data_IF_481032301908
#
_entry.id   IF_481032301908
#
_cell.length_a   1.000
_cell.length_b   1.000
_cell.length_c   1.000
_cell.angle_alpha   90.00
_cell.angle_beta   90.00
_cell.angle_gamma   90.00
#
_symmetry.space_group_name_H-M   'P 1'
#
loop_
_entity.id
_entity.type
_entity.pdbx_description
1 polymer ?
#
# COMPACT_ATOMS: atom_id res chain seq x y z
N UNK A 1 -10.96 26.07 -15.82
CA UNK A 1 -10.28 27.06 -15.16
C UNK A 1 -9.06 25.84 -14.65
N UNK A 2 -9.99 25.25 -13.39
CA UNK A 2 -8.96 24.32 -12.46
C UNK A 2 -8.18 23.38 -13.64
N UNK A 3 -9.07 22.41 -14.13
CA UNK A 3 -8.70 21.33 -15.13
C UNK A 3 -7.78 21.75 -16.38
N UNK A 4 -7.78 23.06 -16.55
CA UNK A 4 -7.32 23.73 -17.42
C UNK A 4 -5.60 23.67 -17.52
N UNK A 5 -5.55 23.78 -16.14
CA UNK A 5 -4.29 24.32 -15.45
C UNK A 5 -3.49 23.09 -15.13
N UNK A 6 -3.97 21.97 -15.08
CA UNK A 6 -3.33 21.18 -14.57
C UNK A 6 -2.45 20.29 -15.52
N UNK A 7 -1.30 19.80 -14.93
CA UNK A 7 -0.25 18.92 -15.68
C UNK A 7 0.91 20.38 -16.49
N UNK A 8 0.57 21.92 -16.12
CA UNK A 8 1.33 22.91 -16.52
C UNK A 8 2.37 23.21 -15.78
N UNK A 9 3.38 23.87 -16.24
CA UNK A 9 4.29 24.60 -15.14
C UNK A 9 3.90 25.80 -14.51
N UNK A 10 4.17 26.32 -13.36
CA UNK A 10 3.50 27.17 -12.09
C UNK A 10 3.56 28.71 -13.53
N UNK A 11 5.00 29.04 -14.33
CA UNK A 11 5.19 30.40 -14.88
C UNK A 11 3.67 30.40 -16.10
N UNK A 12 2.86 29.34 -16.48
CA UNK A 12 1.98 29.22 -17.89
C UNK A 12 0.97 29.88 -17.02
N UNK A 13 0.28 30.24 -18.12
CA UNK A 13 -0.96 31.25 -17.85
C UNK A 13 -2.38 30.40 -17.36
N UNK A 14 -2.55 29.90 -17.73
CA UNK A 14 -3.72 28.77 -17.43
C UNK A 14 -3.72 28.94 -15.33
N UNK A 15 -2.02 28.91 -15.16
CA UNK A 15 -1.65 28.25 -13.73
C UNK A 15 -1.85 29.71 -12.92
N UNK A 16 -1.30 30.38 -13.86
CA UNK A 16 -1.29 31.93 -13.00
C UNK A 16 -2.59 32.57 -12.83
N UNK A 17 -3.28 32.80 -14.17
CA UNK A 17 -4.86 32.99 -13.73
C UNK A 17 -5.69 32.27 -12.66
N UNK A 18 -5.34 30.69 -11.93
CA UNK A 18 -5.83 30.06 -11.20
C UNK A 18 -5.55 30.68 -9.93
N UNK A 19 -3.75 31.29 -9.93
CA UNK A 19 -3.60 31.41 -8.09
C UNK A 19 -3.83 33.00 -8.43
N UNK A 20 -4.51 33.75 -9.20
CA UNK A 20 -4.84 35.38 -9.56
C UNK A 20 -6.34 34.48 -8.79
N UNK A 21 -7.15 33.80 -9.11
CA UNK A 21 -8.32 33.02 -8.69
C UNK A 21 -8.62 32.79 -7.17
N UNK A 22 -7.18 32.21 -7.05
CA UNK A 22 -7.45 31.71 -5.29
C UNK A 22 -6.91 33.09 -4.57
N UNK A 23 -6.54 34.37 -4.74
CA UNK A 23 -6.54 35.53 -3.65
C UNK A 23 -4.87 35.95 -4.32
N UNK A 24 -4.12 35.22 -5.43
CA UNK A 24 -2.85 35.73 -6.08
C UNK A 24 -1.67 36.26 -4.35
N UNK A 25 -1.77 36.24 -3.38
CA UNK A 25 -1.07 36.26 -2.40
C UNK A 25 -0.97 35.14 -1.87
N UNK A 26 0.20 34.65 -1.69
CA UNK A 26 0.27 32.98 -1.16
C UNK A 26 0.51 33.44 0.51
N UNK A 27 0.05 32.59 1.01
CA UNK A 27 -0.01 32.30 2.44
C UNK A 27 1.09 32.08 3.19
N UNK A 28 1.69 30.71 2.24
CA UNK A 28 2.21 29.75 2.89
C UNK A 28 2.70 29.14 1.87
N UNK A 29 4.29 28.59 1.49
CA UNK A 29 4.87 27.78 0.86
C UNK A 29 5.58 26.87 1.34
N UNK A 30 5.43 25.42 1.51
CA UNK A 30 6.06 24.77 1.89
C UNK A 30 6.80 24.23 0.84
N UNK A 31 8.43 23.58 0.79
CA UNK A 31 8.95 22.74 -0.24
C UNK A 31 9.83 21.43 0.26
N UNK A 32 9.37 20.22 -0.28
CA UNK A 32 10.17 19.09 0.39
C UNK A 32 10.52 18.20 -1.19
N UNK A 33 11.51 17.90 -1.03
CA UNK A 33 11.86 16.93 -2.02
C UNK A 33 11.45 14.99 -1.46
N UNK A 34 11.29 14.03 -2.23
CA UNK A 34 10.63 12.95 -1.61
C UNK A 34 10.93 12.03 -2.58
N UNK A 35 11.73 10.65 -2.49
CA UNK A 35 12.10 9.72 -3.44
C UNK A 35 13.13 9.63 -3.56
N UNK A 36 13.71 8.68 -4.38
CA UNK A 36 14.84 8.86 -5.34
C UNK A 36 14.71 8.03 -6.48
N UNK A 37 14.86 8.57 -7.79
CA UNK A 37 15.52 10.56 -7.50
C UNK A 37 14.57 10.90 -6.99
N UNK A 38 14.79 12.13 -6.83
CA UNK A 38 14.48 13.37 -5.75
C UNK A 38 13.32 14.35 -6.64
N UNK A 39 12.06 13.90 -6.11
CA UNK A 39 10.86 15.19 -6.83
C UNK A 39 10.54 16.28 -6.12
N UNK A 40 10.62 17.32 -6.29
CA UNK A 40 10.49 18.27 -5.71
C UNK A 40 8.71 19.01 -5.60
N UNK A 41 8.77 18.40 -4.12
CA UNK A 41 7.26 19.09 -3.94
C UNK A 41 7.19 19.81 -3.29
N UNK A 42 6.22 21.13 -3.78
CA UNK A 42 6.08 22.43 -3.64
C UNK A 42 4.42 22.96 -3.70
N UNK A 43 4.11 22.74 -2.26
CA UNK A 43 2.87 23.29 -1.85
C UNK A 43 2.28 25.00 -1.79
N UNK A 44 1.39 25.58 -2.53
CA UNK A 44 1.30 26.86 -2.37
C UNK A 44 -0.15 27.38 -1.45
N UNK A 45 -0.30 27.49 -0.55
CA UNK A 45 -1.53 27.43 0.02
C UNK A 45 -1.65 29.32 0.07
N UNK A 46 -3.81 29.22 -0.22
CA UNK A 46 -4.10 30.27 -0.15
C UNK A 46 -4.82 30.96 1.17
N UNK A 47 -4.87 32.57 1.17
CA UNK A 47 -5.87 32.95 2.38
C UNK A 47 -7.03 32.36 2.02
N UNK A 48 -7.86 32.01 0.96
CA UNK A 48 -9.29 31.55 0.60
C UNK A 48 -9.54 30.55 0.71
N UNK A 49 -8.43 28.95 1.22
CA UNK A 49 -8.38 27.72 1.52
C UNK A 49 -8.31 27.08 0.41
N UNK A 50 -8.00 28.03 -1.10
CA UNK A 50 -6.82 27.18 -1.98
C UNK A 50 -5.78 26.49 -1.51
N UNK A 51 -5.29 25.59 -1.98
CA UNK A 51 -4.05 24.84 -2.43
C UNK A 51 -3.57 24.28 -3.77
N UNK A 52 -2.89 24.79 -3.91
CA UNK A 52 -1.67 23.95 -5.30
C UNK A 52 -1.05 23.17 -5.03
N UNK A 53 -0.79 21.85 -5.47
CA UNK A 53 0.23 20.92 -5.22
C UNK A 53 1.13 20.71 -6.64
N UNK A 54 2.43 21.25 -6.83
CA UNK A 54 3.22 20.96 -7.96
C UNK A 54 4.45 20.04 -8.09
N UNK A 55 4.90 19.55 -8.60
CA UNK A 55 5.81 18.76 -8.29
C UNK A 55 7.08 19.17 -10.06
N UNK A 56 8.34 19.25 -9.22
CA UNK A 56 9.12 19.99 -10.50
C UNK A 56 8.49 20.66 -11.09
N UNK A 57 7.97 21.96 -10.85
CA UNK A 57 7.27 23.07 -11.29
C UNK A 57 5.75 22.60 -12.25
N UNK A 58 5.40 21.57 -11.96
CA UNK A 58 4.28 21.45 -12.55
C UNK A 58 3.10 20.90 -11.97
N UNK A 59 1.70 21.20 -11.86
CA UNK A 59 1.17 21.53 -11.19
C UNK A 59 0.31 19.96 -11.05
N UNK A 60 0.31 19.56 -10.32
CA UNK A 60 -0.07 17.91 -9.95
C UNK A 60 -1.56 17.54 -9.60
N UNK A 61 -1.93 18.73 -8.50
CA UNK A 61 -3.25 18.76 -7.92
C UNK A 61 -3.71 20.28 -7.22
N UNK A 62 -4.78 20.69 -7.21
CA UNK A 62 -5.42 21.93 -7.10
C UNK A 62 -6.09 20.85 -6.16
N UNK A 63 -6.46 21.52 -4.60
CA UNK A 63 -7.32 21.64 -3.74
C UNK A 63 -7.98 22.06 -2.98
N UNK A 64 -9.31 22.20 -2.93
CA UNK A 64 -10.39 23.62 -2.64
C UNK A 64 -10.58 22.88 -1.24
N UNK A 65 -9.59 23.62 -0.04
CA UNK A 65 -10.95 23.18 1.29
C UNK A 65 -12.06 23.92 1.86
N UNK A 66 -13.34 22.91 2.16
CA UNK A 66 -14.13 23.70 2.72
C UNK A 66 -14.67 23.85 4.10
N UNK A 67 -13.48 23.68 4.72
CA UNK A 67 -13.36 23.51 5.94
C UNK A 67 -12.00 24.41 6.41
N UNK A 68 -12.09 25.21 7.20
CA UNK A 68 -10.91 25.59 8.11
C UNK A 68 -9.28 24.87 8.01
N UNK A 69 -8.24 24.81 7.56
CA UNK A 69 -7.29 24.15 7.87
C UNK A 69 -6.04 24.84 8.80
N UNK A 70 -5.36 23.98 9.65
CA UNK A 70 -4.46 24.08 10.44
C UNK A 70 -3.45 25.61 9.85
N UNK A 71 -3.58 25.45 8.61
CA UNK A 71 -2.92 26.70 8.01
C UNK A 71 -3.64 27.69 7.29
N UNK A 72 -5.02 27.66 7.20
CA UNK A 72 -5.97 28.47 6.32
C UNK A 72 -7.30 28.54 7.57
N UNK A 73 -6.76 29.76 7.93
CA UNK A 73 -8.34 30.36 9.02
C UNK A 73 -9.77 30.78 8.04
N UNK A 74 -9.43 30.48 6.82
CA UNK A 74 -10.49 30.72 5.28
C UNK A 74 -11.03 29.02 5.16
N UNK A 75 -11.99 28.66 4.73
CA UNK A 75 -12.71 27.76 4.13
C UNK A 75 -12.86 28.35 2.63
N UNK A 76 -12.66 28.11 1.48
CA UNK A 76 -13.14 28.13 0.08
C UNK A 76 -14.92 27.90 -0.25
N UNK A 77 -15.45 28.81 -0.71
CA UNK A 77 -16.89 29.35 -0.83
C UNK A 77 -17.06 28.34 -2.12
N UNK A 78 -17.19 27.29 -1.60
CA UNK A 78 -17.57 26.07 -2.56
C UNK A 78 -18.57 26.69 -4.15
N UNK A 79 -19.65 27.24 -3.73
CA UNK A 79 -20.50 27.96 -4.61
C UNK A 79 -19.76 28.42 -5.83
N UNK A 80 -18.90 28.95 -6.04
CA UNK A 80 -18.16 30.43 -6.18
C UNK A 80 -17.08 29.43 -7.38
N UNK A 81 -16.75 28.27 -7.20
CA UNK A 81 -16.35 27.39 -8.05
C UNK A 81 -16.68 26.47 -8.98
N UNK A 82 -17.98 26.08 -7.82
CA UNK A 82 -18.66 24.92 -8.64
C UNK A 82 -20.39 25.32 -8.34
N UNK A 83 -20.89 26.19 -9.57
CA UNK A 83 -22.36 26.39 -9.18
C UNK A 83 -23.53 25.12 -8.70
N UNK A 84 -23.95 25.39 -7.86
CA UNK A 84 -25.06 24.92 -7.13
C UNK A 84 -24.01 23.87 -6.24
N UNK A 85 -22.98 23.99 -5.82
CA UNK A 85 -22.42 23.28 -4.55
C UNK A 85 -22.70 24.20 -3.23
N UNK A 86 -22.31 23.33 -2.02
CA UNK A 86 -22.00 24.20 -1.30
C UNK A 86 -21.17 23.69 -0.21
N UNK A 87 -20.75 24.07 0.89
CA UNK A 87 -19.37 23.76 1.99
C UNK A 87 -20.08 22.42 2.94
N UNK A 88 -21.31 22.18 2.65
CA UNK A 88 -22.36 21.52 3.13
C UNK A 88 -22.98 20.29 2.40
N UNK A 89 -22.36 20.24 1.55
CA UNK A 89 -22.68 19.53 0.10
C UNK A 89 -22.87 18.00 0.61
N UNK A 90 -23.83 17.06 0.11
CA UNK A 90 -23.43 15.62 0.33
C UNK A 90 -23.04 15.34 -0.69
N UNK A 91 -22.41 13.92 -1.20
CA UNK A 91 -22.01 13.31 -2.48
C UNK A 91 -23.08 13.22 -3.03
N UNK A 92 -24.64 13.06 -2.85
CA UNK A 92 -25.34 13.24 -3.82
C UNK A 92 -25.77 14.84 -4.40
N UNK A 93 -25.48 15.79 -3.24
CA UNK A 93 -25.41 17.57 -4.08
C UNK A 93 -24.40 17.57 -5.00
N UNK A 94 -23.10 16.55 -4.60
CA UNK A 94 -21.76 17.17 -5.22
C UNK A 94 -22.49 16.81 -6.69
N UNK A 95 -23.02 15.29 -6.57
CA UNK A 95 -23.43 14.95 -8.07
C UNK A 95 -24.34 15.72 -9.17
N UNK A 96 -25.19 16.42 -8.40
CA UNK A 96 -25.99 17.59 -9.01
C UNK A 96 -25.06 18.71 -9.38
N UNK A 97 -24.38 19.00 -9.01
CA UNK A 97 -23.35 19.95 -9.75
C UNK A 97 -22.35 20.14 -10.50
N UNK A 98 -21.77 18.74 -9.99
CA UNK A 98 -20.65 18.61 -11.01
C UNK A 98 -21.16 17.68 -12.22
N UNK A 99 -20.62 17.98 -13.67
CA UNK A 99 -21.04 17.44 -14.57
C UNK A 99 -19.92 16.36 -15.13
N UNK A 100 -19.98 15.07 -13.94
CA UNK A 100 -19.06 14.08 -14.16
C UNK A 100 -19.56 12.64 -13.88
N UNK A 101 -19.11 11.63 -14.31
CA UNK A 101 -19.69 10.73 -13.43
C UNK A 101 -19.07 10.07 -12.46
N UNK A 102 -19.80 9.82 -11.49
CA UNK A 102 -19.58 10.06 -9.96
C UNK A 102 -18.77 8.00 -9.97
N UNK A 103 -17.95 8.11 -9.41
CA UNK A 103 -17.03 6.72 -9.06
C UNK A 103 -16.54 6.57 -7.51
N UNK A 104 -15.97 5.47 -7.51
CA UNK A 104 -15.56 4.87 -6.31
C UNK A 104 -13.94 4.73 -6.17
N UNK A 105 -12.92 4.91 -5.39
CA UNK A 105 -11.58 4.62 -5.23
C UNK A 105 -11.73 3.56 -3.93
N UNK A 106 -11.25 2.68 -4.43
CA UNK A 106 -11.34 1.53 -3.30
C UNK A 106 -12.82 1.55 -2.76
N UNK A 107 -12.79 1.30 -1.69
CA UNK A 107 -14.03 0.85 -0.79
C UNK A 107 -15.27 2.07 -0.02
N UNK A 108 -14.71 3.43 -0.51
CA UNK A 108 -14.96 4.14 0.18
C UNK A 108 -14.46 5.67 -0.04
N UNK A 109 -13.87 5.94 -1.55
CA UNK A 109 -12.94 7.34 -1.95
C UNK A 109 -14.04 7.86 -2.60
N UNK A 110 -14.95 8.83 -2.90
CA UNK A 110 -16.02 8.84 -4.19
C UNK A 110 -15.17 9.72 -5.19
N UNK A 111 -15.37 9.66 -6.09
CA UNK A 111 -15.04 10.82 -7.44
C UNK A 111 -15.55 10.90 -8.17
N UNK A 112 -15.33 12.24 -9.64
CA UNK A 112 -16.29 12.47 -10.16
C UNK A 112 -14.82 12.55 -11.53
N UNK A 113 -15.28 11.70 -13.08
CA UNK A 113 -14.67 11.62 -13.86
C UNK A 113 -15.20 13.01 -14.90
N UNK A 114 -14.03 13.68 -14.93
CA UNK A 114 -14.27 14.96 -15.49
C UNK A 114 -13.43 15.08 -16.98
N UNK A 115 -13.82 16.12 -17.96
CA UNK A 115 -13.63 16.53 -19.15
C UNK A 115 -11.45 17.02 -18.50
N UNK A 116 -10.83 16.08 -19.14
CA UNK A 116 -9.53 16.19 -18.50
C UNK A 116 -9.06 16.21 -17.05
N UNK A 117 -9.96 15.19 -16.40
CA UNK A 117 -9.06 14.88 -14.99
C UNK A 117 -10.03 14.72 -14.40
N UNK A 118 -10.02 14.34 -12.94
CA UNK A 118 -11.18 13.83 -11.74
C UNK A 118 -11.34 14.69 -10.68
N UNK A 119 -12.17 15.06 -9.75
CA UNK A 119 -12.60 15.82 -8.68
C UNK A 119 -12.80 14.41 -7.62
N UNK A 120 -12.09 14.52 -6.82
CA UNK A 120 -11.93 13.38 -5.34
C UNK A 120 -12.82 14.23 -4.59
N UNK A 121 -13.71 13.32 -4.24
CA UNK A 121 -14.67 14.41 -2.63
C UNK A 121 -13.90 13.61 -1.51
N UNK A 122 -13.14 14.75 -0.36
CA UNK A 122 -12.76 14.33 0.75
C UNK A 122 -14.12 14.33 2.03
N UNK A 123 -14.73 13.12 2.42
CA UNK A 123 -15.19 14.03 3.37
C UNK A 123 -14.65 13.40 5.09
N UNK A 124 -15.29 13.51 6.13
CA UNK A 124 -14.83 13.11 7.31
C UNK A 124 -14.75 11.60 7.40
N UNK A 125 -13.57 11.51 8.23
CA UNK A 125 -13.70 10.22 8.50
C UNK A 125 -13.70 8.95 7.74
N UNK A 126 -13.50 9.56 6.13
CA UNK A 126 -13.74 8.70 5.18
C UNK A 126 -14.95 8.11 4.84
N UNK A 127 -16.47 8.04 5.11
CA UNK A 127 -17.54 7.66 5.51
C UNK A 127 -18.82 8.24 5.38
N UNK A 128 -18.41 10.00 5.75
CA UNK A 128 -19.64 10.80 6.14
C UNK A 128 -20.00 11.07 5.15
N UNK A 129 -19.92 11.12 3.61
CA UNK A 129 -20.62 11.49 2.37
C UNK A 129 -22.01 11.18 2.14
N UNK A 130 -22.92 10.82 3.07
CA UNK A 130 -24.69 11.30 3.04
C UNK A 130 -24.99 12.02 4.07
N UNK A 131 -23.72 12.66 4.73
CA UNK A 131 -24.30 13.84 6.07
C UNK A 131 -23.96 15.12 5.46
N UNK A 132 -24.75 16.35 5.86
CA UNK A 132 -24.64 17.41 5.35
C UNK A 132 -23.66 18.05 6.54
N UNK A 133 -22.25 18.96 5.86
CA UNK A 133 -21.10 19.21 6.76
C UNK A 133 -20.14 18.58 6.51
N UNK A 134 -20.24 17.26 6.24
CA UNK A 134 -18.96 16.51 6.32
C UNK A 134 -17.74 16.47 5.16
N UNK A 135 -18.31 17.10 4.41
CA UNK A 135 -16.99 17.55 3.06
C UNK A 135 -15.97 18.39 3.90
N UNK A 136 -15.03 18.01 3.50
CA UNK A 136 -13.61 18.50 3.87
C UNK A 136 -13.02 19.32 3.12
N UNK A 137 -13.31 18.90 1.53
CA UNK A 137 -12.01 19.24 0.39
C UNK A 137 -12.95 18.64 -0.93
N UNK A 138 -12.34 19.43 -1.94
CA UNK A 138 -12.53 18.68 -3.44
C UNK A 138 -10.85 18.72 -3.70
N UNK A 139 -10.19 17.84 -4.01
CA UNK A 139 -8.59 17.39 -4.67
C UNK A 139 -9.28 17.34 -6.04
N UNK A 140 -8.75 17.91 -7.11
CA UNK A 140 -8.17 17.58 -8.47
C UNK A 140 -6.93 17.31 -9.16
N UNK A 141 -6.94 16.40 -9.84
CA UNK A 141 -5.82 15.69 -10.32
C UNK A 141 -5.97 15.07 -11.95
N UNK A 142 -5.29 15.06 -12.40
CA UNK A 142 -4.96 14.44 -13.93
C UNK A 142 -5.03 12.92 -13.58
N UNK A 143 -4.46 12.67 -12.66
CA UNK A 143 -4.55 11.22 -12.47
C UNK A 143 -5.96 10.46 -11.76
N UNK A 144 -6.12 9.35 -11.88
CA UNK A 144 -7.28 8.56 -11.60
C UNK A 144 -7.10 8.48 -10.18
N UNK A 145 -7.91 8.81 -9.48
CA UNK A 145 -7.86 8.27 -7.90
C UNK A 145 -7.97 6.72 -7.61
N UNK A 146 -7.13 6.13 -6.90
CA UNK A 146 -7.31 4.88 -6.06
C UNK A 146 -6.49 4.08 -7.38
N UNK A 147 -5.88 4.63 -8.44
CA UNK A 147 -4.83 4.17 -9.49
C UNK A 147 -3.41 4.89 -9.11
N UNK A 148 -3.16 5.77 -8.40
CA UNK A 148 -2.02 6.49 -8.60
C UNK A 148 -2.14 7.28 -6.82
N UNK A 149 -0.53 7.16 -6.53
CA UNK A 149 -0.33 7.96 -4.96
C UNK A 149 -1.18 9.31 -4.58
N UNK A 150 -1.84 9.83 -3.70
CA UNK A 150 -2.27 11.07 -3.43
C UNK A 150 -1.25 12.30 -3.53
N UNK A 151 -1.00 13.08 -4.42
CA UNK A 151 -0.33 14.37 -4.17
C UNK A 151 -0.17 14.99 -2.90
N UNK A 152 -1.41 14.99 -2.28
CA UNK A 152 -1.87 15.71 -0.42
C UNK A 152 -0.93 15.03 0.67
N UNK A 153 -0.50 13.59 0.14
CA UNK A 153 0.25 12.67 0.92
C UNK A 153 1.65 12.98 1.18
N UNK A 154 2.70 13.80 0.06
CA UNK A 154 3.73 13.76 0.09
C UNK A 154 4.70 14.28 1.21
N UNK A 155 3.99 15.22 2.04
CA UNK A 155 4.61 15.48 3.41
C UNK A 155 3.66 14.52 4.59
N UNK A 156 3.35 13.70 4.34
CA UNK A 156 2.85 12.68 5.31
C UNK A 156 3.94 12.15 6.41
N UNK A 157 3.97 12.79 7.44
CA UNK A 157 4.72 12.79 8.38
C UNK A 157 5.32 11.45 8.83
N UNK A 158 4.87 10.51 9.02
CA UNK A 158 4.94 9.07 8.94
C UNK A 158 6.04 8.28 8.19
N UNK A 159 5.97 8.95 6.68
CA UNK A 159 6.83 7.93 5.63
C UNK A 159 7.70 9.27 4.88
N UNK A 160 7.12 10.18 4.23
CA UNK A 160 7.93 11.71 3.74
C UNK A 160 9.52 11.94 4.54
N UNK A 161 9.52 11.68 5.82
CA UNK A 161 10.99 11.78 6.28
C UNK A 161 11.96 10.84 6.90
N UNK A 162 11.32 9.38 6.16
CA UNK A 162 12.14 8.28 6.46
C UNK A 162 13.25 7.58 5.23
N UNK A 163 13.28 8.69 4.35
CA UNK A 163 14.89 8.99 3.34
C UNK A 163 15.60 9.76 3.89
N UNK A 164 16.70 9.17 3.60
CA UNK A 164 18.47 9.69 4.47
C UNK A 164 19.19 10.11 3.52
N UNK A 165 19.35 11.26 3.10
CA UNK A 165 20.45 11.76 2.38
C UNK A 165 21.70 11.55 2.99
N UNK A 166 22.79 11.07 2.05
CA UNK A 166 24.31 11.79 2.69
C UNK A 166 25.28 13.05 2.21
N UNK A 167 26.02 13.60 2.74
CA UNK A 167 26.69 14.56 2.57
C UNK A 167 26.94 14.93 0.62
N UNK A 168 26.57 14.19 -0.01
CA UNK A 168 26.31 14.50 -1.60
C UNK A 168 25.01 14.65 -1.97
N UNK A 169 24.24 15.04 -0.94
CA UNK A 169 22.39 14.60 -1.05
C UNK A 169 22.18 13.73 -1.94
N UNK A 170 22.41 12.34 -2.37
CA UNK A 170 22.74 11.27 -2.63
C UNK A 170 22.15 10.35 -1.73
N UNK A 171 21.01 9.78 -1.66
CA UNK A 171 19.92 8.48 -1.16
C UNK A 171 21.25 7.42 -0.14
N UNK A 172 20.87 8.05 1.03
CA UNK A 172 22.09 6.90 2.19
C UNK A 172 21.35 6.07 2.30
N UNK A 173 21.39 5.29 1.51
CA UNK A 173 20.93 3.86 1.65
C UNK A 173 20.92 2.72 2.94
N UNK A 174 21.99 2.90 3.68
CA UNK A 174 21.98 2.52 5.03
C UNK A 174 21.38 3.00 6.09
N UNK A 175 21.51 4.01 5.77
CA UNK A 175 20.21 4.93 6.68
C UNK A 175 18.93 5.09 6.35
N UNK A 176 19.10 5.17 5.52
CA UNK A 176 17.64 5.19 4.66
C UNK A 176 16.82 3.55 4.94
N UNK A 177 17.83 2.43 4.99
CA UNK A 177 17.52 1.03 5.67
C UNK A 177 16.97 1.54 7.13
N UNK A 178 18.14 2.01 8.02
CA UNK A 178 17.71 1.79 9.29
C UNK A 178 15.96 2.27 9.69
N UNK A 179 16.22 3.51 9.14
CA UNK A 179 14.72 4.51 9.35
C UNK A 179 13.90 3.76 8.73
N UNK A 180 13.50 3.17 7.58
CA UNK A 180 12.83 2.09 7.48
C UNK A 180 12.33 0.74 8.16
N UNK A 181 13.33 0.38 8.83
CA UNK A 181 13.22 -0.97 9.96
C UNK A 181 13.15 -0.18 10.79
N UNK A 182 13.35 0.89 11.72
CA UNK A 182 12.92 1.15 13.19
C UNK A 182 10.83 1.77 12.51
N UNK A 183 11.10 2.56 11.64
CA UNK A 183 9.43 2.86 11.38
C UNK A 183 8.71 1.63 10.94
N UNK A 184 9.07 0.58 10.83
CA UNK A 184 8.97 -1.30 10.54
C UNK A 184 8.32 -1.79 11.82
N UNK A 185 9.49 -0.95 12.65
CA UNK A 185 9.33 -2.04 14.44
C UNK A 185 8.27 -1.24 14.93
N UNK A 186 8.06 0.38 14.72
CA UNK A 186 7.11 1.00 15.40
C UNK A 186 5.62 0.62 14.93
N UNK A 187 5.66 0.03 14.01
CA UNK A 187 4.37 -0.03 13.63
C UNK A 187 3.81 1.12 12.67
N UNK A 188 4.83 1.92 12.11
CA UNK A 188 4.21 3.25 11.10
C UNK A 188 4.59 2.59 9.96
N UNK A 189 4.97 1.31 9.53
CA UNK A 189 4.87 1.65 7.99
C UNK A 189 4.56 -0.44 8.34
N UNK A 190 4.56 -0.77 7.95
CA UNK A 190 3.76 -2.33 7.50
C UNK A 190 4.53 -3.49 6.52
N UNK A 191 5.37 -4.55 6.04
CA UNK A 191 6.28 -5.35 5.00
C UNK A 191 5.30 -5.67 4.51
N UNK A 192 5.14 -5.60 3.29
CA UNK A 192 4.91 -7.01 2.58
C UNK A 192 5.61 -8.09 2.74
N UNK A 193 4.80 -9.33 3.23
CA UNK A 193 5.84 -10.33 3.48
C UNK A 193 6.02 -11.35 1.93
N UNK A 194 5.25 -10.49 0.96
CA UNK A 194 5.39 -11.33 -0.29
C UNK A 194 6.82 -10.54 -1.34
N UNK A 195 7.17 -10.00 -0.51
CA UNK A 195 8.91 -9.22 -1.18
C UNK A 195 9.97 -9.25 0.13
N UNK A 196 11.35 -8.85 -0.16
CA UNK A 196 12.50 -9.17 0.53
C UNK A 196 12.26 -8.24 1.99
N UNK A 197 12.20 -8.89 3.06
CA UNK A 197 12.30 -7.95 4.14
C UNK A 197 13.16 -6.90 4.65
N UNK A 198 12.73 -6.01 4.71
CA UNK A 198 13.37 -5.05 4.98
C UNK A 198 15.43 -5.21 5.56
N UNK A 199 15.16 -5.88 6.71
CA UNK A 199 16.46 -6.54 7.35
C UNK A 199 17.24 -7.33 6.53
N UNK A 200 16.89 -7.78 5.43
CA UNK A 200 17.60 -8.38 4.48
C UNK A 200 18.06 -8.31 3.07
N UNK A 201 17.37 -6.60 3.18
CA UNK A 201 17.61 -5.79 1.70
C UNK A 201 19.07 -5.76 1.42
N UNK A 202 19.93 -5.45 2.02
CA UNK A 202 21.58 -5.29 2.20
C UNK A 202 22.20 -6.55 2.33
N UNK A 203 21.92 -6.94 3.16
CA UNK A 203 22.62 -8.43 3.27
C UNK A 203 22.36 -9.19 1.48
N UNK A 204 21.13 -9.38 1.12
CA UNK A 204 20.84 -9.71 -0.11
C UNK A 204 21.68 -9.30 -1.38
N UNK A 205 21.56 -7.45 -1.12
CA UNK A 205 21.99 -7.24 -2.02
C UNK A 205 23.99 -7.08 -2.41
N UNK A 206 24.73 -7.14 -0.93
CA UNK A 206 25.91 -7.24 -0.95
C UNK A 206 26.28 -8.75 -1.45
N UNK A 207 25.48 -9.68 -1.36
CA UNK A 207 25.41 -11.66 -2.21
C UNK A 207 25.77 -11.51 -3.67
N UNK A 208 24.90 -10.65 -3.95
CA UNK A 208 25.07 -10.31 -5.54
C UNK A 208 24.22 -11.45 -6.24
N UNK A 209 23.78 -12.38 -5.29
CA UNK A 209 22.73 -13.43 -6.07
C UNK A 209 21.80 -13.32 -6.48
N UNK A 210 20.84 -11.90 -6.54
CA UNK A 210 20.02 -11.31 -7.10
C UNK A 210 20.13 -10.05 -8.42
N UNK A 211 20.27 -10.42 -9.79
CA UNK A 211 19.87 -8.16 -10.07
C UNK A 211 19.22 -7.16 -9.96
N UNK A 212 17.99 -7.66 -8.75
CA UNK A 212 17.40 -6.19 -8.20
C UNK A 212 16.57 -7.18 -7.04
N UNK A 213 16.91 -6.44 -6.25
CA UNK A 213 16.76 -6.63 -4.40
C UNK A 213 15.57 -5.63 -4.03
N UNK A 214 14.19 -5.53 -3.65
CA UNK A 214 13.35 -4.69 -3.10
C UNK A 214 12.50 -5.21 -2.37
N UNK A 215 12.41 -4.09 -1.17
CA UNK A 215 11.66 -4.09 -0.43
C UNK A 215 10.31 -3.27 -0.15
N UNK A 216 9.26 -3.72 0.15
CA UNK A 216 7.62 -3.10 0.02
C UNK A 216 7.44 -2.97 1.54
N UNK A 217 6.96 -1.51 1.41
CA UNK A 217 6.41 -1.15 2.90
C UNK A 217 5.20 -0.32 3.14
N UNK A 218 3.95 -0.95 3.65
CA UNK A 218 2.52 0.17 3.20
C UNK A 218 3.07 1.06 4.78
N UNK A 219 2.49 2.33 4.27
CA UNK A 219 2.68 3.61 5.76
C UNK A 219 0.89 3.12 6.24
N UNK A 220 1.05 3.19 7.24
CA UNK A 220 -0.29 2.93 8.04
C UNK A 220 -1.05 4.29 7.98
N UNK A 221 -0.29 5.09 8.04
CA UNK A 221 -1.11 6.67 8.34
C UNK A 221 -1.85 7.12 6.67
N UNK A 222 -0.76 6.73 5.54
CA UNK A 222 -1.10 7.61 4.27
C UNK A 222 -1.52 6.42 3.19
N UNK A 223 -1.43 5.37 3.74
CA UNK A 223 -1.72 3.91 2.51
C UNK A 223 -0.68 4.10 1.42
N UNK A 224 0.12 5.29 1.51
CA UNK A 224 1.30 4.83 0.06
C UNK A 224 1.89 3.80 0.64
N UNK A 225 3.00 3.15 -0.27
CA UNK A 225 3.31 1.73 -0.67
C UNK A 225 4.91 2.35 -1.06
N UNK A 226 6.09 2.25 -0.15
CA UNK A 226 7.37 2.58 -0.01
C UNK A 226 7.91 1.59 -0.50
N UNK A 227 8.83 1.64 -1.88
CA UNK A 227 9.09 0.56 -2.34
C UNK A 227 10.82 1.29 -2.40
N UNK A 228 11.75 0.14 -1.88
CA UNK A 228 13.19 0.58 -2.26
C UNK A 228 13.67 -0.59 -2.54
N UNK A 229 14.83 -0.11 -4.03
CA UNK A 229 15.18 -1.37 -4.85
C UNK A 229 16.56 -1.26 -4.85
N UNK A 230 17.41 -2.33 -4.75
CA UNK A 230 19.11 -1.86 -4.91
C UNK A 230 19.08 -3.00 -6.01
N UNK A 231 19.82 -2.55 -7.28
CA UNK A 231 20.14 -2.90 -8.50
C UNK A 231 21.76 -3.35 -8.76
N UNK A 232 22.02 -4.04 -9.70
CA UNK A 232 23.22 -4.32 -9.60
C UNK A 232 23.70 -3.36 -10.85
N UNK A 233 24.65 -2.55 -10.55
CA UNK A 233 24.80 -1.95 -11.22
C UNK A 233 24.43 -0.86 -11.52
N UNK A 234 23.33 -0.31 -11.10
CA UNK A 234 22.22 0.87 -11.14
C UNK A 234 22.46 1.80 -10.23
N UNK A 235 21.48 3.05 -9.84
CA UNK A 235 21.72 4.03 -8.78
C UNK A 235 19.89 3.37 -8.10
N UNK A 236 20.10 3.50 -6.70
CA UNK A 236 19.01 2.80 -5.66
C UNK A 236 18.09 3.82 -6.34
N UNK A 237 16.82 3.31 -5.59
CA UNK A 237 15.37 4.20 -5.61
C UNK A 237 15.14 3.67 -4.87
N UNK A 238 14.13 4.50 -4.37
CA UNK A 238 13.36 4.69 -3.12
C UNK A 238 11.92 5.40 -4.06
N UNK A 239 10.97 5.32 -3.85
CA UNK A 239 9.45 5.11 -4.82
C UNK A 239 8.49 5.28 -3.74
N UNK A 240 7.24 6.16 -4.15
CA UNK A 240 6.32 5.69 -3.32
C UNK A 240 4.79 5.78 -4.22
N UNK A 241 4.34 4.95 -4.56
CA UNK A 241 3.54 3.80 -5.51
C UNK A 241 2.24 3.34 -4.66
N UNK A 242 1.21 3.50 -5.83
CA UNK A 242 0.17 3.14 -5.04
C UNK A 242 -0.13 1.04 -5.66
N UNK A 243 -1.08 0.67 -4.64
CA UNK A 243 -0.87 -0.56 -4.71
C UNK A 243 -0.84 -1.29 -5.97
N UNK A 244 -1.63 -0.67 -6.97
CA UNK A 244 -1.30 -1.53 -7.99
C UNK A 244 -0.13 -1.16 -8.84
N UNK A 245 0.50 0.10 -8.67
CA UNK A 245 1.83 0.32 -9.28
C UNK A 245 2.60 -1.20 -9.14
N UNK A 246 2.57 -1.25 -7.47
CA UNK A 246 3.34 -2.31 -6.71
C UNK A 246 3.73 -3.79 -6.83
N UNK A 247 2.00 -3.84 -7.70
CA UNK A 247 2.04 -5.53 -7.96
C UNK A 247 2.43 -5.50 -9.68
N UNK A 248 2.92 -4.64 -10.14
CA UNK A 248 3.25 -4.87 -11.80
C UNK A 248 4.84 -5.06 -11.63
N UNK A 249 5.89 -4.87 -10.15
CA UNK A 249 6.74 -4.87 -10.15
C UNK A 249 7.29 -6.32 -10.19
N UNK A 250 8.39 -6.89 -10.66
CA UNK A 250 8.72 -8.40 -10.59
C UNK A 250 10.11 -8.24 -9.29
N UNK A 251 10.14 -9.73 -9.16
CA UNK A 251 11.18 -10.19 -8.12
C UNK A 251 11.40 -11.32 -8.37
N UNK A 252 12.45 -11.54 -8.86
CA UNK A 252 13.08 -12.95 -9.01
C UNK A 252 13.00 -13.73 -7.92
N UNK A 253 13.43 -15.18 -8.07
CA UNK A 253 13.07 -15.61 -6.64
C UNK A 253 14.15 -15.57 -5.48
N UNK A 254 13.93 -15.42 -4.29
CA UNK A 254 14.82 -15.46 -3.46
C UNK A 254 15.90 -15.94 -2.45
N UNK A 255 16.57 -16.51 -3.03
CA UNK A 255 18.04 -17.30 -2.84
C UNK A 255 18.20 -17.44 -1.37
N UNK A 256 18.52 -19.50 -1.60
CA UNK A 256 18.10 -19.44 0.06
C UNK A 256 19.26 -18.71 1.29
N UNK A 257 18.76 -18.63 2.31
CA UNK A 257 19.54 -17.03 3.02
C UNK A 257 20.91 -18.60 4.03
N UNK A 258 20.90 -19.82 3.74
CA UNK A 258 22.81 -20.24 3.62
C UNK A 258 23.82 -19.61 2.89
N UNK A 259 23.38 -18.95 1.31
CA UNK A 259 24.13 -18.40 0.63
C UNK A 259 24.04 -17.47 0.90
N UNK A 260 23.88 -16.46 2.08
CA UNK A 260 23.92 -15.02 2.50
C UNK A 260 24.11 -14.35 3.21
N UNK A 261 23.05 -14.81 4.34
CA UNK A 261 22.75 -14.48 6.05
C UNK A 261 24.16 -14.90 6.50
N UNK A 262 24.12 -13.89 8.16
CA UNK A 262 24.89 -14.71 9.04
C UNK A 262 24.67 -15.55 9.65
N UNK A 263 25.44 -16.23 10.37
CA UNK A 263 24.81 -17.38 11.03
C UNK A 263 24.31 -17.15 12.23
N UNK A 264 23.89 -16.10 12.47
CA UNK A 264 22.44 -15.55 13.54
C UNK A 264 20.82 -15.67 12.62
N UNK A 265 21.30 -15.22 11.29
CA UNK A 265 20.18 -15.05 10.39
C UNK A 265 19.90 -16.31 9.95
N UNK A 266 20.83 -17.16 9.56
CA UNK A 266 20.48 -17.97 9.08
C UNK A 266 19.91 -19.76 10.24
N UNK A 267 20.63 -19.67 11.43
CA UNK A 267 19.76 -19.61 12.54
C UNK A 267 18.20 -19.57 12.95
N UNK A 268 18.00 -18.03 12.55
CA UNK A 268 16.49 -17.58 12.44
C UNK A 268 15.80 -18.41 11.75
N UNK A 269 16.41 -18.07 10.10
CA UNK A 269 15.87 -19.02 9.26
C UNK A 269 15.34 -20.24 9.42
N UNK A 270 16.81 -21.79 10.10
CA UNK A 270 16.12 -22.92 10.35
C UNK A 270 14.63 -22.77 11.46
N UNK A 271 14.78 -21.96 12.01
CA UNK A 271 13.90 -21.99 13.45
C UNK A 271 12.32 -21.59 12.80
N UNK A 272 12.28 -20.91 11.50
CA UNK A 272 11.18 -20.59 11.08
C UNK A 272 9.95 -21.36 9.99
N UNK A 273 9.26 -21.11 9.89
CA UNK A 273 7.77 -22.42 8.47
C UNK A 273 8.70 -21.92 7.40
N UNK A 274 8.40 -23.30 6.76
CA UNK A 274 9.50 -23.46 5.61
C UNK A 274 8.57 -24.25 4.28
N UNK A 275 8.51 -23.59 3.15
CA UNK A 275 7.46 -24.28 2.41
C UNK A 275 8.26 -26.02 2.06
N UNK A 276 6.71 -26.85 2.36
CA UNK A 276 7.34 -28.61 2.33
C UNK A 276 6.91 -28.58 0.49
N UNK A 277 5.13 -28.76 0.10
CA UNK A 277 4.66 -28.73 -0.69
C UNK A 277 3.19 -28.48 -1.05
N UNK A 278 2.72 -28.15 -1.97
CA UNK A 278 1.19 -27.26 -2.01
C UNK A 278 0.52 -28.16 -3.49
N UNK A 279 -0.97 -27.52 -3.47
CA UNK A 279 -1.47 -27.63 -4.80
C UNK A 279 -2.42 -26.10 -4.56
N UNK A 280 -2.38 -25.60 -6.05
CA UNK A 280 -2.07 -24.35 -6.80
C UNK A 280 -3.82 -24.21 -6.20
N UNK A 281 -3.83 -23.04 -5.58
CA UNK A 281 -5.44 -22.32 -4.95
C UNK A 281 -6.00 -23.63 -4.01
N UNK A 282 -5.18 -24.20 -3.56
CA UNK A 282 -6.23 -25.43 -2.37
C UNK A 282 -5.53 -25.33 -1.27
N UNK A 283 -4.38 -25.80 -1.15
CA UNK A 283 -3.67 -25.42 0.37
C UNK A 283 -1.60 -25.79 -0.02
N UNK A 284 -1.47 -25.19 1.18
CA UNK A 284 0.00 -25.13 1.37
C UNK A 284 0.71 -26.26 2.39
N UNK A 285 1.12 -27.01 2.43
CA UNK A 285 2.49 -27.77 3.47
C UNK A 285 3.14 -26.81 3.76
N UNK A 286 3.43 -26.32 5.15
CA UNK A 286 4.64 -25.78 6.35
C UNK A 286 5.37 -26.80 7.05
N UNK A 287 6.37 -26.31 7.12
CA UNK A 287 7.12 -27.14 8.49
C UNK A 287 7.67 -26.29 9.35
N UNK A 288 7.81 -26.11 10.46
CA UNK A 288 8.56 -25.27 11.37
C UNK A 288 8.54 -26.72 12.72
N UNK A 289 10.46 -26.25 12.85
CA UNK A 289 10.94 -27.51 13.45
C UNK A 289 10.46 -29.45 12.86
N UNK A 290 9.87 -29.91 13.63
CA UNK A 290 9.32 -31.27 13.56
C UNK A 290 8.37 -31.27 13.33
N UNK A 291 7.45 -30.58 13.24
CA UNK A 291 6.23 -30.17 13.21
C UNK A 291 5.46 -29.50 11.54
N UNK A 292 4.46 -30.34 11.08
CA UNK A 292 3.90 -30.27 9.87
C UNK A 292 2.51 -29.40 10.35
N UNK A 293 2.43 -28.29 9.16
CA UNK A 293 1.47 -27.73 9.19
C UNK A 293 0.63 -27.91 7.80
N UNK A 294 -0.87 -28.18 7.71
CA UNK A 294 -1.59 -27.44 6.79
C UNK A 294 -2.67 -26.25 6.55
N UNK A 295 -2.02 -25.42 5.64
CA UNK A 295 -2.85 -24.21 5.45
C UNK A 295 -3.59 -24.55 4.00
N UNK A 296 -4.91 -24.71 4.49
CA UNK A 296 -6.05 -25.34 3.83
C UNK A 296 -7.27 -23.80 3.33
N UNK A 297 -7.00 -23.41 1.95
CA UNK A 297 -8.31 -22.70 1.35
C UNK A 297 -9.91 -22.73 1.75
N UNK A 298 -10.57 -22.21 1.78
CA UNK A 298 -12.27 -22.56 2.28
C UNK A 298 -12.57 -21.51 2.12
N UNK A 299 -13.79 -21.55 1.85
CA UNK A 299 -15.02 -20.02 1.40
C UNK A 299 -15.21 -19.96 2.42
N UNK A 300 -15.33 -18.44 2.81
CA UNK A 300 -16.85 -18.07 4.01
C UNK A 300 -18.01 -17.82 2.87
N UNK A 301 -18.46 -17.11 2.35
CA UNK A 301 -19.33 -16.31 1.16
C UNK A 301 -18.43 -16.96 0.06
N UNK A 302 -19.48 -16.89 -0.97
CA UNK A 302 -19.55 -16.38 -2.24
C UNK A 302 -18.14 -15.53 -3.35
N UNK A 303 -18.31 -14.61 -2.04
CA UNK A 303 -17.30 -13.03 -1.98
C UNK A 303 -16.40 -12.92 -1.80
N UNK A 304 -16.18 -13.86 -0.48
CA UNK A 304 -14.89 -13.99 0.71
C UNK A 304 -14.09 -15.39 0.89
N UNK A 305 -13.44 -15.64 0.50
CA UNK A 305 -12.47 -16.61 0.88
C UNK A 305 -10.94 -16.54 2.30
N UNK A 306 -11.09 -17.55 2.17
CA UNK A 306 -10.15 -17.76 4.04
C UNK A 306 -9.07 -19.09 3.42
N UNK A 307 -8.38 -19.24 5.00
CA UNK A 307 -7.11 -20.20 4.77
C UNK A 307 -6.79 -20.62 6.45
N UNK A 308 -7.25 -21.39 6.82
CA UNK A 308 -6.85 -22.47 7.59
C UNK A 308 -5.78 -23.00 8.37
N UNK A 309 -4.93 -22.57 9.26
CA UNK A 309 -3.64 -23.59 9.36
C UNK A 309 -3.97 -24.38 10.19
N UNK A 310 -3.54 -25.58 10.57
CA UNK A 310 -3.36 -26.84 11.13
C UNK A 310 -2.58 -27.31 10.96
N UNK A 311 -2.17 -27.39 12.74
CA UNK A 311 -1.02 -28.48 13.06
C UNK A 311 -1.74 -29.92 13.09
N UNK A 312 -0.29 -31.26 12.12
CA UNK A 312 -1.13 -32.32 11.82
C UNK A 312 -0.80 -32.80 12.72
N UNK A 313 -1.69 -33.99 13.01
CA UNK A 313 -1.96 -34.65 14.63
C UNK A 313 -1.05 -36.15 14.19
N UNK A 314 -0.37 -36.59 15.51
CA UNK A 314 -0.04 -38.42 14.84
C UNK A 314 -0.68 -39.29 13.97
N UNK A 315 -1.93 -38.84 13.87
CA UNK A 315 -2.81 -39.73 13.18
C UNK A 315 -2.40 -39.88 11.53
N UNK A 316 -3.04 -38.03 11.37
CA UNK A 316 -2.56 -37.46 9.95
C UNK A 316 -1.50 -37.10 9.53
N UNK A 317 -0.62 -37.45 10.68
CA UNK A 317 1.17 -37.58 10.05
C UNK A 317 1.45 -38.57 9.41
N UNK A 318 0.80 -40.06 10.03
CA UNK A 318 1.04 -41.42 9.71
C UNK A 318 0.23 -41.74 8.37
N UNK A 319 -1.19 -40.75 8.06
CA UNK A 319 -1.84 -41.01 7.22
C UNK A 319 -1.21 -40.72 5.78
N UNK A 320 -0.10 -38.91 6.19
CA UNK A 320 0.80 -38.27 5.23
C UNK A 320 1.43 -39.33 4.89
N UNK A 321 2.44 -39.99 5.51
CA UNK A 321 3.46 -40.73 5.08
C UNK A 321 3.25 -42.07 4.37
N UNK A 322 1.95 -42.69 4.41
CA UNK A 322 1.59 -43.67 3.85
C UNK A 322 1.03 -42.91 2.48
N UNK A 323 -0.22 -42.65 2.41
CA UNK A 323 -0.68 -41.77 1.19
C UNK A 323 -0.41 -40.64 0.49
N UNK A 324 0.51 -40.19 1.28
CA UNK A 324 1.17 -38.76 0.57
C UNK A 324 0.14 -37.99 0.44
N UNK A 325 0.77 -36.84 -0.88
CA UNK A 325 -0.59 -36.25 -1.44
C UNK A 325 -1.84 -36.10 -1.65
N UNK A 326 -2.10 -36.95 -1.58
CA UNK A 326 -3.41 -37.79 -1.64
C UNK A 326 -4.03 -37.58 -0.67
N UNK A 327 -3.36 -37.97 0.86
CA UNK A 327 -3.94 -37.86 2.14
C UNK A 327 -4.68 -35.87 2.20
N UNK A 328 -3.35 -35.26 2.07
CA UNK A 328 -3.62 -33.80 1.91
C UNK A 328 -4.54 -33.08 1.18
N UNK A 329 -4.81 -33.54 -0.10
CA UNK A 329 -5.83 -33.38 -0.77
C UNK A 329 -7.38 -33.39 -0.01
N UNK A 330 -7.01 -34.82 0.09
CA UNK A 330 -8.73 -35.04 0.67
C UNK A 330 -9.07 -34.32 2.46
N UNK A 331 -7.87 -34.21 3.58
CA UNK A 331 -8.37 -33.37 4.39
C UNK A 331 -8.20 -32.03 4.02
N UNK A 332 -7.51 -31.51 3.35
CA UNK A 332 -8.01 -29.45 2.58
C UNK A 332 -9.46 -29.85 1.72
N UNK A 333 -9.83 -30.74 1.48
CA UNK A 333 -10.94 -30.77 1.01
C UNK A 333 -12.50 -30.99 2.08
N UNK A 334 -11.84 -31.28 3.27
CA UNK A 334 -12.82 -31.43 4.45
C UNK A 334 -12.86 -30.30 5.30
N UNK A 335 -11.57 -29.70 5.50
CA UNK A 335 -11.90 -28.37 5.69
C UNK A 335 -12.17 -27.42 5.24
N UNK A 336 -12.28 -27.43 3.87
CA UNK A 336 -13.01 -26.66 2.91
C UNK A 336 -14.11 -26.93 3.17
N UNK A 337 -14.93 -27.80 3.24
CA UNK A 337 -16.81 -28.27 2.81
C UNK A 337 -16.94 -28.00 5.13
N UNK A 338 -15.79 -28.11 5.39
CA UNK A 338 -16.35 -27.93 7.12
C UNK A 338 -16.39 -26.88 7.72
N UNK A 339 -16.37 -25.70 6.90
CA UNK A 339 -16.35 -24.48 7.41
C UNK A 339 -15.95 -24.03 8.56
N UNK A 340 -14.44 -24.20 8.59
CA UNK A 340 -13.23 -23.98 10.19
C UNK A 340 -13.85 -22.30 10.45
N UNK A 341 -14.74 -21.28 9.67
CA UNK A 341 -15.10 -20.09 10.61
C UNK A 341 -16.34 -20.20 11.33
N UNK A 342 -16.84 -21.29 11.92
CA UNK A 342 -17.79 -21.44 12.60
C UNK A 342 -17.73 -22.02 13.43
N UNK A 343 -17.95 -21.99 15.25
CA UNK A 343 -17.99 -22.51 15.88
C UNK A 343 -17.84 -24.31 16.16
N UNK A 344 -19.26 -24.46 15.59
CA UNK A 344 -19.51 -25.83 15.62
C UNK A 344 -18.41 -27.22 14.31
N UNK A 345 -17.89 -26.27 13.89
CA UNK A 345 -16.60 -26.87 13.03
C UNK A 345 -15.55 -27.55 13.40
N UNK A 346 -15.38 -29.07 13.02
CA UNK A 346 -13.98 -29.60 14.55
C UNK A 346 -12.79 -29.24 14.07
N UNK A 347 -12.78 -28.01 12.81
CA UNK A 347 -11.73 -27.40 12.66
C UNK A 347 -11.60 -25.90 13.22
N UNK A 348 -12.22 -25.45 13.67
CA UNK A 348 -12.53 -24.26 14.38
C UNK A 348 -11.42 -23.95 15.38
N UNK A 349 -11.64 -24.85 16.65
CA UNK A 349 -10.31 -24.89 17.52
C UNK A 349 -8.80 -25.30 17.23
N UNK A 350 -9.14 -25.81 16.27
CA UNK A 350 -8.03 -26.05 15.29
C UNK A 350 -6.66 -25.30 14.52
N UNK A 351 -7.73 -24.12 14.04
CA UNK A 351 -6.89 -23.12 13.07
C UNK A 351 -6.54 -22.36 14.04
N UNK A 352 -5.27 -22.44 13.77
CA UNK A 352 -4.30 -21.70 14.59
C UNK A 352 -3.79 -20.20 14.15
N UNK A 353 -4.37 -19.25 13.42
CA UNK A 353 -4.68 -18.08 12.83
C UNK A 353 -5.55 -17.54 13.71
N UNK A 354 -6.26 -18.48 14.53
CA UNK A 354 -7.95 -17.58 14.95
C UNK A 354 -7.07 -17.61 16.58
N UNK A 355 -6.00 -18.02 17.16
CA UNK A 355 -5.37 -17.69 18.42
C UNK A 355 -5.00 -16.74 18.56
N UNK A 356 -4.75 -16.57 19.63
CA UNK A 356 -4.25 -14.80 20.27
C UNK A 356 -2.79 -14.93 19.58
N UNK A 357 -1.95 -16.03 19.30
CA UNK A 357 -0.68 -15.44 17.98
C UNK A 357 -1.00 -15.91 16.50
N UNK A 358 -2.03 -15.59 16.15
CA UNK A 358 -3.02 -15.96 14.80
C UNK A 358 -2.54 -14.79 14.20
N UNK A 359 -1.95 -13.63 14.31
CA UNK A 359 -1.06 -12.64 13.50
C UNK A 359 0.26 -13.32 13.23
N UNK A 360 1.21 -13.82 14.10
CA UNK A 360 2.40 -14.34 13.68
C UNK A 360 2.22 -15.54 12.71
N UNK A 361 1.35 -16.50 12.83
CA UNK A 361 1.39 -17.61 12.05
C UNK A 361 0.53 -17.43 10.70
N UNK A 362 0.02 -15.90 10.63
CA UNK A 362 -0.39 -15.48 9.08
C UNK A 362 0.63 -14.76 8.62
N UNK A 363 1.64 -14.15 9.69
CA UNK A 363 2.73 -14.22 8.90
C UNK A 363 3.86 -14.60 8.36
N UNK A 364 4.11 -15.68 9.30
CA UNK A 364 4.92 -16.96 9.10
C UNK A 364 4.77 -18.00 8.07
N UNK A 365 3.37 -18.23 7.74
CA UNK A 365 2.59 -19.33 6.70
C UNK A 365 3.39 -18.08 4.84
N UNK A 366 2.71 -16.64 5.60
CA UNK A 366 2.55 -15.77 4.22
C UNK A 366 4.07 -15.53 3.96
N UNK A 367 5.55 -15.35 4.81
CA UNK A 367 6.78 -15.79 4.48
C UNK A 367 7.21 -17.13 3.77
N UNK A 368 6.94 -18.28 4.81
CA UNK A 368 7.14 -19.51 4.05
C UNK A 368 7.06 -19.66 2.76
N UNK A 369 5.64 -19.56 2.06
CA UNK A 369 5.25 -19.89 0.75
C UNK A 369 5.72 -18.05 -0.46
N UNK A 370 6.08 -17.59 0.12
CA UNK A 370 5.62 -16.03 -0.77
C UNK A 370 6.69 -16.55 -2.38
N UNK A 371 7.44 -17.37 -2.73
CA UNK A 371 7.72 -18.06 -3.87
C UNK A 371 6.84 -19.41 -4.67
N UNK A 372 5.90 -19.55 -3.92
CA UNK A 372 5.23 -20.62 -4.67
C UNK A 372 3.39 -20.29 -4.26
N UNK A 373 3.24 -18.84 -4.28
CA UNK A 373 1.93 -18.32 -4.86
C UNK A 373 2.05 -18.42 -6.25
N UNK A 374 0.44 -18.02 -6.63
CA UNK A 374 0.27 -17.72 -8.04
C UNK A 374 0.49 -15.79 -8.00
N UNK A 375 1.03 -15.02 -7.06
CA UNK A 375 1.25 -13.99 -7.52
C UNK A 375 2.82 -14.29 -7.94
N UNK A 376 3.77 -14.99 -6.81
CA UNK A 376 4.96 -15.41 -7.69
C UNK A 376 5.05 -15.63 -8.76
N UNK A 377 4.31 -16.69 -9.14
CA UNK A 377 4.17 -17.25 -10.62
C UNK A 377 3.80 -15.87 -11.79
N UNK A 378 2.90 -15.24 -11.46
CA UNK A 378 2.76 -14.04 -12.27
C UNK A 378 4.25 -13.43 -12.39
N UNK A 379 4.79 -12.52 -11.00
CA UNK A 379 5.63 -12.01 -11.38
C UNK A 379 6.77 -13.06 -11.89
N UNK A 380 7.85 -13.93 -11.77
CA UNK A 380 8.36 -14.19 -12.47
C UNK A 380 8.21 -14.94 -14.18
N UNK A 381 6.85 -15.02 -14.52
CA UNK A 381 6.19 -15.59 -15.83
C UNK A 381 6.21 -14.22 -16.72
N UNK A 382 5.66 -13.05 -16.90
CA UNK A 382 5.44 -12.16 -17.34
C UNK A 382 7.28 -11.14 -17.51
#
# INVERSE_FOLDING_TARGET
>A
MILDALALAERDAPVQRLMVALGGEKFAATERYFGEPAVLSRRLRFTSGGELILHDDTLVAVVLHTVPTPSATAAITLSEWIPGASNAATLDDLKKSIDGRRRFAGFGTPYFELGGGYARAEFKDHRGWNDPGNLVGLAFTVEQPGLTCRPEDDNCPACSELLVRDDAESLDVEGTVQALAAAAASGLLKEDASWVSIGDLLPLHESGLMGRVESQLTCQTCRRILCIALEKDAEPTLSYLALNETRQHRLGPIPPVDKWGDAARVARERDAMHYVDHESGRWFLVEQGDQLYLDARYVVTNMVDDSALIQLDAAELEQYRVAGRAYLAELAERIHYGSPHREESPFFARDLKRGPEGAAYREAVSKAIVNHTWLAQQRSEG
#
